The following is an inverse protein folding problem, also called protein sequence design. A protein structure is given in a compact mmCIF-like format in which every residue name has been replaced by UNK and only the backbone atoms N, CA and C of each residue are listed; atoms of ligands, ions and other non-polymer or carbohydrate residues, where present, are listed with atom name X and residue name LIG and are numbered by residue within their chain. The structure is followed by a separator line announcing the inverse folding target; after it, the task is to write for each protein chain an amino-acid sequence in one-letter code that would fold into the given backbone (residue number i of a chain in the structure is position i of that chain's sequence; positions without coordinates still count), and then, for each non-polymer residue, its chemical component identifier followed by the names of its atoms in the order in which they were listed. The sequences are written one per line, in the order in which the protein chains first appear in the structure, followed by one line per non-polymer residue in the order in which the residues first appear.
data_IF_657136655397
#
_entry.id   IF_657136655397
#
_cell.length_a   1.000
_cell.length_b   1.000
_cell.length_c   1.000
_cell.angle_alpha   90.00
_cell.angle_beta   90.00
_cell.angle_gamma   90.00
#
_symmetry.space_group_name_H-M   'P 1'
#
loop_
_entity.id
_entity.type
_entity.pdbx_description
1 polymer ?
#
# COMPACT_ATOMS: atom_id res chain seq x y z
N UNK A 1 -38.67 25.97 15.50
CA UNK A 1 -37.90 26.22 14.34
C UNK A 1 -36.79 25.68 14.83
N UNK A 2 -35.98 24.77 14.11
CA UNK A 2 -34.77 23.51 14.32
C UNK A 2 -33.94 24.56 13.50
N UNK A 3 -32.98 25.13 14.15
CA UNK A 3 -31.37 25.62 13.25
C UNK A 3 -30.93 24.46 12.41
N UNK A 4 -30.66 24.35 11.23
CA UNK A 4 -29.91 23.86 10.39
C UNK A 4 -28.19 24.03 10.59
N UNK A 5 -27.75 22.89 11.28
CA UNK A 5 -26.25 23.31 11.67
C UNK A 5 -25.49 23.82 9.79
N UNK A 6 -24.63 24.60 10.63
CA UNK A 6 -24.22 25.26 9.29
C UNK A 6 -22.99 24.07 8.56
N UNK A 7 -22.74 24.16 7.51
CA UNK A 7 -22.15 23.22 6.45
C UNK A 7 -20.88 23.38 6.94
N UNK A 8 -20.06 22.16 7.41
CA UNK A 8 -19.42 21.61 7.44
C UNK A 8 -18.13 22.16 6.57
N UNK A 9 -17.04 23.30 6.73
CA UNK A 9 -16.79 23.84 5.86
C UNK A 9 -15.98 22.47 4.58
N UNK A 10 -16.60 22.90 3.46
CA UNK A 10 -16.02 22.08 2.68
C UNK A 10 -14.91 22.03 1.93
N UNK A 11 -13.68 21.76 3.09
CA UNK A 11 -12.18 21.56 2.91
C UNK A 11 -11.91 21.16 0.92
N UNK A 12 -11.35 22.00 0.41
CA UNK A 12 -11.30 21.73 -1.19
C UNK A 12 -10.05 21.02 -1.28
N UNK A 13 -10.32 19.53 -1.26
CA UNK A 13 -9.18 18.75 -1.71
C UNK A 13 -8.60 19.05 -2.82
N UNK A 14 -8.96 19.66 -3.84
CA UNK A 14 -7.99 19.82 -5.41
C UNK A 14 -7.13 20.73 -5.21
N UNK A 15 -6.79 21.66 -4.47
CA UNK A 15 -5.95 22.84 -3.77
C UNK A 15 -4.90 22.19 -2.71
N UNK A 16 -4.78 20.93 -2.37
CA UNK A 16 -3.29 20.37 -2.10
C UNK A 16 -3.03 18.98 -2.74
N UNK A 17 -3.94 18.63 -3.90
CA UNK A 17 -3.45 17.80 -4.67
C UNK A 17 -2.94 18.30 -5.92
N UNK A 18 -1.43 17.53 -5.79
CA UNK A 18 -0.34 18.33 -7.43
C UNK A 18 -1.09 17.71 -8.22
N UNK A 19 -1.14 19.06 -9.35
CA UNK A 19 -1.62 19.44 -10.61
C UNK A 19 -1.67 17.77 -11.71
N UNK A 20 -0.72 17.23 -11.48
CA UNK A 20 0.37 16.34 -12.38
C UNK A 20 -1.09 14.40 -11.53
N UNK A 21 -1.22 14.92 -10.57
CA UNK A 21 -2.09 13.74 -9.57
C UNK A 21 -3.20 13.25 -10.57
N UNK A 22 -3.19 11.90 -11.16
CA UNK A 22 -4.32 11.11 -11.06
C UNK A 22 -5.63 11.21 -10.60
N UNK A 23 -5.59 11.30 -9.29
CA UNK A 23 -6.65 10.88 -8.62
C UNK A 23 -6.48 12.30 -7.23
N UNK A 24 -7.45 12.76 -6.94
CA UNK A 24 -7.45 13.69 -5.59
C UNK A 24 -8.01 12.87 -4.60
N UNK A 25 -7.39 12.82 -3.31
CA UNK A 25 -8.00 12.21 -2.02
C UNK A 25 -9.24 11.79 -1.77
N UNK A 26 -10.16 12.73 -2.15
CA UNK A 26 -11.62 12.36 -2.19
C UNK A 26 -11.93 11.16 -3.35
N UNK A 27 -11.40 11.20 -4.18
CA UNK A 27 -11.47 9.99 -5.42
C UNK A 27 -11.22 8.64 -5.05
N UNK A 28 -9.73 8.92 -4.02
CA UNK A 28 -8.92 7.62 -3.65
C UNK A 28 -10.30 6.91 -2.39
N UNK A 29 -10.64 7.78 -1.46
CA UNK A 29 -11.70 7.33 -0.45
C UNK A 29 -13.23 6.70 -0.85
N UNK A 30 -13.28 6.80 -2.31
CA UNK A 30 -14.58 6.44 -2.72
C UNK A 30 -14.28 5.69 -3.45
N UNK A 31 -13.27 5.05 -4.03
CA UNK A 31 -12.74 3.57 -4.67
C UNK A 31 -12.73 2.80 -3.86
N UNK A 32 -13.61 1.73 -4.35
CA UNK A 32 -13.92 0.43 -2.90
C UNK A 32 -12.79 -0.08 -2.98
N UNK A 33 -12.16 -0.24 -4.11
CA UNK A 33 -11.03 -1.47 -4.06
C UNK A 33 -10.21 -0.56 -2.86
N UNK A 34 -9.47 0.47 -3.46
CA UNK A 34 -8.75 1.21 -2.00
C UNK A 34 -9.14 1.51 -0.86
N UNK A 35 -10.55 1.33 -0.65
CA UNK A 35 -11.15 1.01 0.81
C UNK A 35 -10.89 -0.43 1.27
N UNK A 36 -10.74 -1.22 0.12
CA UNK A 36 -10.99 -2.18 1.05
C UNK A 36 -9.64 -3.11 1.85
N UNK A 37 -8.48 -2.41 0.71
CA UNK A 37 -7.32 -2.20 0.98
C UNK A 37 -6.95 -1.93 2.83
N UNK A 38 -8.03 -1.07 3.57
CA UNK A 38 -7.92 -0.68 4.61
C UNK A 38 -8.13 -1.42 5.61
N UNK A 39 -8.85 -3.02 4.88
CA UNK A 39 -8.80 -4.21 5.66
C UNK A 39 -8.57 -5.24 6.22
N UNK A 40 -7.38 -5.34 6.72
CA UNK A 40 -6.94 -6.67 7.48
C UNK A 40 -7.22 -8.16 6.44
N UNK A 41 -6.82 -8.50 5.48
CA UNK A 41 -7.01 -10.27 5.34
C UNK A 41 -6.14 -10.92 5.83
N UNK A 42 -5.27 -10.89 6.79
CA UNK A 42 -4.79 -11.81 7.50
C UNK A 42 -4.58 -11.25 9.08
N UNK A 43 -4.55 -12.55 9.64
CA UNK A 43 -4.41 -12.34 11.50
C UNK A 43 -3.41 -13.01 11.86
N UNK A 44 -2.70 -12.90 12.74
CA UNK A 44 -1.80 -13.61 13.56
C UNK A 44 -2.04 -14.52 13.47
N UNK A 45 -0.73 -16.07 13.51
CA UNK A 45 -1.08 -17.27 13.15
C UNK A 45 -1.74 -18.10 11.93
N UNK A 46 -2.45 -17.26 11.34
CA UNK A 46 -2.83 -17.08 9.77
C UNK A 46 -1.61 -17.58 8.82
N UNK A 47 -1.83 -18.30 7.71
CA UNK A 47 -0.70 -18.78 6.74
C UNK A 47 -0.66 -17.28 5.99
N UNK A 48 1.03 -17.23 5.57
CA UNK A 48 0.94 -15.70 4.83
C UNK A 48 0.74 -16.22 3.26
N UNK A 49 0.20 -15.36 2.46
CA UNK A 49 -0.03 -15.22 1.28
C UNK A 49 1.16 -15.45 0.13
N UNK A 50 1.27 -16.29 -0.67
CA UNK A 50 2.59 -16.56 -1.10
C UNK A 50 2.77 -15.08 -2.27
N UNK A 51 3.72 -14.82 -2.36
CA UNK A 51 4.08 -13.79 -2.67
C UNK A 51 5.73 -14.13 -4.00
N UNK A 52 4.99 -13.81 -4.85
CA UNK A 52 6.16 -14.11 -6.23
C UNK A 52 6.35 -12.53 -6.96
N UNK A 53 8.47 -12.43 -6.40
CA UNK A 53 8.73 -11.18 -7.27
C UNK A 53 10.19 -11.70 -7.30
N UNK A 54 10.29 -10.75 -8.77
CA UNK A 54 11.95 -11.04 -9.08
C UNK A 54 12.82 -10.05 -7.87
N UNK A 55 14.01 -11.01 -7.76
CA UNK A 55 14.58 -10.52 -6.95
C UNK A 55 16.35 -9.81 -7.38
N UNK A 56 16.04 -8.69 -5.91
CA UNK A 56 17.15 -7.62 -6.22
C UNK A 56 18.03 -7.42 -5.67
N UNK A 57 19.39 -7.59 -6.14
CA UNK A 57 20.77 -7.29 -5.10
C UNK A 57 20.84 -5.34 -4.90
N UNK A 58 20.77 -5.10 -3.78
CA UNK A 58 21.09 -3.89 -3.64
C UNK A 58 22.38 -3.35 -2.79
N UNK A 59 23.18 -4.91 -2.49
CA UNK A 59 24.37 -4.64 -2.16
C UNK A 59 25.64 -3.80 -2.33
N UNK A 60 25.89 -3.16 -3.33
CA UNK A 60 26.53 -2.00 -3.79
C UNK A 60 25.59 -0.42 -3.38
N UNK A 61 24.29 -0.27 -2.98
CA UNK A 61 23.45 0.77 -2.99
C UNK A 61 22.74 1.17 -4.45
N UNK A 62 22.77 0.74 -5.30
CA UNK A 62 22.27 0.74 -6.45
C UNK A 62 20.69 -0.84 -6.58
N UNK A 63 20.07 -0.60 -7.49
CA UNK A 63 18.74 -1.39 -8.10
C UNK A 63 19.88 -2.59 -8.97
N UNK A 64 19.87 -3.78 -8.43
CA UNK A 64 20.14 -4.56 -9.78
C UNK A 64 19.42 -6.21 -9.60
N UNK A 65 18.35 -5.99 -10.69
CA UNK A 65 17.94 -7.46 -10.94
C UNK A 65 18.72 -8.94 -11.08
N UNK A 66 18.58 -9.44 -10.42
CA UNK A 66 18.65 -10.84 -10.59
C UNK A 66 18.32 -11.76 -11.22
N UNK A 67 18.91 -12.94 -12.01
CA UNK A 67 17.96 -13.84 -12.62
C UNK A 67 17.04 -15.18 -11.59
N UNK A 68 17.40 -14.48 -10.30
CA UNK A 68 16.31 -15.17 -9.51
C UNK A 68 14.88 -14.74 -9.30
N UNK A 69 13.76 -15.22 -8.78
CA UNK A 69 12.56 -15.16 -8.71
C UNK A 69 12.52 -15.67 -6.66
N UNK A 70 12.03 -14.53 -5.78
CA UNK A 70 11.48 -14.86 -4.44
C UNK A 70 10.28 -15.52 -4.71
N UNK A 71 10.10 -16.71 -3.96
CA UNK A 71 8.95 -16.82 -4.03
C UNK A 71 8.85 -16.78 -1.81
N UNK A 72 7.50 -16.49 -1.46
CA UNK A 72 7.94 -16.09 0.02
C UNK A 72 7.29 -17.71 0.46
N UNK A 73 6.80 -18.83 0.15
CA UNK A 73 6.46 -19.84 0.66
C UNK A 73 7.66 -20.54 0.58
N UNK A 74 8.71 -20.75 -0.35
CA UNK A 74 9.85 -21.44 0.01
C UNK A 74 10.97 -20.94 1.02
N UNK A 75 11.18 -19.39 1.19
CA UNK A 75 12.27 -18.88 2.12
C UNK A 75 11.32 -18.89 3.44
N UNK A 76 10.00 -19.13 3.85
CA UNK A 76 9.72 -19.05 4.88
C UNK A 76 9.65 -20.84 5.69
N UNK A 77 9.99 -21.34 4.50
CA UNK A 77 10.05 -23.17 5.29
C UNK A 77 11.47 -23.00 5.74
N UNK A 78 12.58 -22.48 5.55
CA UNK A 78 14.12 -22.75 5.90
C UNK A 78 14.10 -21.35 7.27
N UNK A 79 13.96 -20.24 7.27
CA UNK A 79 13.92 -19.30 7.96
C UNK A 79 12.51 -18.53 8.36
N UNK A 80 12.69 -17.23 9.47
CA UNK A 80 11.72 -16.74 9.81
C UNK A 80 11.81 -15.59 8.46
N UNK A 81 10.80 -14.68 8.31
CA UNK A 81 11.19 -13.91 7.39
C UNK A 81 10.16 -12.55 7.71
N UNK A 82 10.86 -11.36 7.84
CA UNK A 82 10.38 -9.96 7.73
C UNK A 82 10.06 -9.28 6.47
N UNK A 83 8.28 -8.91 6.08
CA UNK A 83 8.50 -8.03 4.76
C UNK A 83 8.12 -6.85 5.53
N UNK A 84 9.21 -5.59 4.74
CA UNK A 84 9.33 -4.31 5.14
C UNK A 84 8.34 -3.68 3.74
N UNK A 85 7.29 -2.94 4.28
CA UNK A 85 6.46 -1.84 3.26
C UNK A 85 7.01 -0.73 3.47
N UNK A 86 7.83 -0.07 2.53
CA UNK A 86 8.19 1.69 2.39
C UNK A 86 7.66 1.94 0.97
N UNK A 87 7.49 3.23 1.45
CA UNK A 87 7.15 4.30 -0.07
C UNK A 87 8.56 4.75 -0.16
N UNK A 88 9.51 4.63 -1.10
CA UNK A 88 10.23 5.61 -2.13
C UNK A 88 9.18 6.53 -3.13
N UNK A 89 9.79 7.41 -2.28
CA UNK A 89 9.24 9.12 -2.48
C UNK A 89 10.65 10.05 -3.28
#
# INVERSE_FOLDING_TARGET
MATEPEPRMKFDWRSITPEDSPKTPIDTMKDPELRDLATPKLSVGDPAFDIELPAYDFSDGSERLTDETFHLSAIARDQPVALIFGSYT
#
